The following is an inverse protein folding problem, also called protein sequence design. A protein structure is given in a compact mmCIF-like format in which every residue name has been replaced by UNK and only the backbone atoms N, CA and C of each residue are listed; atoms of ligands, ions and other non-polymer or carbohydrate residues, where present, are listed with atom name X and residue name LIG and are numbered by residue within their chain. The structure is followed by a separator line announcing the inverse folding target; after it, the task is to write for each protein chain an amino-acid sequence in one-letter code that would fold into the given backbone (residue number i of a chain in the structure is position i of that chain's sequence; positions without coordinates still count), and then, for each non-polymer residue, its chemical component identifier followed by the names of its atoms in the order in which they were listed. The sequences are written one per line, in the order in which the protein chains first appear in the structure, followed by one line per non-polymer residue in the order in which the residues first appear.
data_IF_671442301271
#
_entry.id   IF_671442301271
#
_cell.length_a   1.000
_cell.length_b   1.000
_cell.length_c   1.000
_cell.angle_alpha   90.00
_cell.angle_beta   90.00
_cell.angle_gamma   90.00
#
_symmetry.space_group_name_H-M   'P 1'
#
loop_
_entity.id
_entity.type
_entity.pdbx_description
1 polymer ?
#
# COMPACT_ATOMS: atom_id res chain seq x y z
N UNK A 1 -23.66 47.49 -31.27
CA UNK A 1 -23.41 48.17 -29.31
C UNK A 1 -23.87 46.45 -28.88
N UNK A 2 -22.63 46.23 -28.66
CA UNK A 2 -22.41 44.83 -28.16
C UNK A 2 -21.63 44.94 -26.69
N UNK A 3 -22.53 44.02 -25.42
CA UNK A 3 -22.04 43.83 -24.25
C UNK A 3 -21.27 43.15 -24.45
N UNK A 4 -19.91 43.11 -24.13
CA UNK A 4 -19.26 41.74 -23.54
C UNK A 4 -19.36 41.76 -22.18
N UNK A 5 -20.00 40.88 -21.64
CA UNK A 5 -20.10 40.09 -20.06
C UNK A 5 -18.73 40.29 -18.89
N UNK A 6 -18.89 40.74 -18.57
CA UNK A 6 -17.14 40.49 -17.36
C UNK A 6 -17.55 39.83 -16.50
N UNK A 7 -17.18 38.50 -16.40
CA UNK A 7 -17.51 37.32 -14.87
C UNK A 7 -15.98 37.47 -14.13
N UNK A 8 -16.07 37.72 -12.86
CA UNK A 8 -15.10 37.94 -12.01
C UNK A 8 -15.24 36.54 -11.81
N UNK A 9 -13.63 36.41 -11.72
CA UNK A 9 -12.78 35.13 -11.12
C UNK A 9 -13.19 34.19 -9.40
N UNK A 10 -13.75 33.26 -9.27
CA UNK A 10 -13.85 33.06 -8.05
C UNK A 10 -12.24 32.93 -7.40
N UNK A 11 -11.28 33.45 -6.57
CA UNK A 11 -10.37 33.11 -5.83
C UNK A 11 -11.19 31.99 -4.85
N UNK A 12 -10.41 30.96 -4.92
CA UNK A 12 -10.52 30.10 -3.90
C UNK A 12 -9.08 29.81 -3.15
N UNK A 13 -9.04 30.24 -2.32
CA UNK A 13 -7.92 29.63 -1.22
C UNK A 13 -8.26 28.74 -0.77
N UNK A 14 -7.18 27.13 -1.45
CA UNK A 14 -7.15 26.27 -0.74
C UNK A 14 -6.12 25.78 0.90
N UNK A 15 -6.41 25.72 1.94
CA UNK A 15 -6.12 25.50 2.48
C UNK A 15 -5.73 24.47 2.80
N UNK A 16 -4.29 24.32 3.26
CA UNK A 16 -3.40 23.80 3.71
C UNK A 16 -3.41 23.21 5.00
N UNK A 17 -4.12 22.03 5.18
CA UNK A 17 -4.17 21.23 6.08
C UNK A 17 -5.07 20.18 5.94
N UNK A 18 -4.80 18.85 5.71
CA UNK A 18 -5.65 17.68 6.07
C UNK A 18 -5.32 16.69 5.34
N UNK A 19 -3.80 16.30 5.15
CA UNK A 19 -3.07 14.99 4.97
C UNK A 19 -3.39 13.75 5.87
N UNK A 20 -4.97 13.90 5.96
CA UNK A 20 -5.58 12.46 6.26
C UNK A 20 -5.61 11.61 4.63
N UNK A 21 -4.79 10.43 4.63
CA UNK A 21 -4.31 9.70 3.32
C UNK A 21 -5.71 8.69 4.31
N UNK A 22 -7.17 8.88 3.51
CA UNK A 22 -7.81 7.94 3.84
C UNK A 22 -7.17 6.51 2.68
N UNK A 23 -6.95 5.52 3.96
CA UNK A 23 -6.95 3.82 3.84
C UNK A 23 -8.18 3.62 2.25
N UNK A 24 -7.25 4.21 0.95
CA UNK A 24 -8.35 3.70 -0.13
C UNK A 24 -8.19 1.85 -0.30
N UNK A 25 -9.72 1.68 -0.02
CA UNK A 25 -10.35 0.24 0.14
C UNK A 25 -10.06 0.30 -1.32
N UNK A 26 -9.30 -0.72 -1.68
CA UNK A 26 -9.00 -0.89 -3.07
C UNK A 26 -9.71 -2.01 -3.30
N UNK A 27 -11.77 -1.83 -4.00
CA UNK A 27 -12.63 -2.36 -4.10
C UNK A 27 -11.90 -3.08 -5.32
N UNK A 28 -10.97 -3.99 -5.01
CA UNK A 28 -10.18 -5.00 -6.42
C UNK A 28 -11.32 -5.97 -6.66
N UNK A 29 -12.13 -5.46 -7.49
CA UNK A 29 -12.90 -5.91 -8.62
C UNK A 29 -12.87 -7.25 -8.32
N UNK A 30 -14.12 -8.48 -7.80
CA UNK A 30 -13.22 -9.28 -7.89
C UNK A 30 -13.49 -10.54 -8.85
N UNK A 31 -12.24 -10.20 -9.54
CA UNK A 31 -12.28 -11.83 -10.35
C UNK A 31 -11.15 -12.49 -9.70
N UNK A 32 -11.47 -13.59 -9.16
CA UNK A 32 -10.64 -14.81 -8.67
C UNK A 32 -9.46 -14.31 -8.06
N UNK A 33 -9.58 -14.10 -6.93
CA UNK A 33 -8.41 -14.18 -5.93
C UNK A 33 -6.91 -15.40 -6.83
N UNK A 34 -6.04 -14.74 -7.25
CA UNK A 34 -4.82 -15.94 -7.50
C UNK A 34 -4.94 -17.02 -6.27
N UNK A 35 -4.51 -18.12 -6.86
CA UNK A 35 -4.50 -19.48 -5.70
C UNK A 35 -3.42 -18.78 -4.46
N UNK A 36 -2.53 -18.45 -5.21
CA UNK A 36 -0.97 -17.70 -3.55
C UNK A 36 -2.22 -16.82 -2.31
N UNK A 37 -3.14 -16.60 -3.06
CA UNK A 37 -3.78 -15.35 -2.12
C UNK A 37 -5.16 -16.14 -1.21
N UNK A 38 -5.38 -18.09 -2.16
CA UNK A 38 -6.59 -18.33 -1.80
C UNK A 38 -6.30 -18.59 0.16
N UNK A 39 -7.48 -18.68 1.40
CA UNK A 39 -7.38 -19.04 2.54
C UNK A 39 -6.27 -17.38 3.05
N UNK A 40 -5.72 -16.69 2.65
CA UNK A 40 -4.32 -16.10 3.21
C UNK A 40 -5.07 -14.65 3.66
N UNK A 41 -4.89 -14.05 4.87
CA UNK A 41 -5.11 -12.44 5.49
C UNK A 41 -4.12 -11.73 4.49
N UNK A 42 -4.41 -10.44 4.25
CA UNK A 42 -3.88 -9.39 4.11
C UNK A 42 -3.19 -8.90 5.59
N UNK A 43 -2.24 -8.77 5.32
CA UNK A 43 -1.27 -7.47 6.63
C UNK A 43 -0.51 -6.63 6.22
N UNK A 44 -1.13 -5.73 6.90
CA UNK A 44 -0.31 -4.19 6.42
C UNK A 44 0.83 -4.15 7.53
N UNK A 45 2.09 -3.54 7.27
CA UNK A 45 2.91 -3.02 8.23
C UNK A 45 4.00 -2.43 7.58
N UNK A 46 4.44 -1.40 8.59
CA UNK A 46 5.43 -0.22 8.62
C UNK A 46 6.17 -0.62 8.40
N UNK A 47 7.21 -0.37 7.55
CA UNK A 47 8.59 -0.65 7.60
C UNK A 47 9.46 0.34 7.08
N UNK A 48 10.66 0.89 6.83
CA UNK A 48 11.39 1.79 6.98
C UNK A 48 11.38 1.35 5.21
N UNK A 49 12.17 2.27 4.20
CA UNK A 49 12.89 2.22 2.76
C UNK A 49 13.83 1.16 2.55
N UNK A 50 14.34 1.59 3.47
CA UNK A 50 15.63 0.81 3.45
C UNK A 50 15.14 -0.73 3.18
N UNK A 51 14.50 -1.20 4.62
CA UNK A 51 14.24 -2.42 5.01
C UNK A 51 13.11 -3.28 3.84
N UNK A 52 12.29 -2.69 2.95
CA UNK A 52 11.98 -2.97 1.98
C UNK A 52 12.51 -3.23 0.82
N UNK A 53 13.18 -2.17 0.71
CA UNK A 53 14.67 -2.50 -0.42
C UNK A 53 15.34 -3.43 -0.45
N UNK A 54 16.31 -4.41 0.80
CA UNK A 54 16.59 -4.70 0.89
C UNK A 54 15.69 -6.02 1.16
N UNK A 55 14.60 -6.15 1.58
CA UNK A 55 13.91 -7.51 1.14
C UNK A 55 13.91 -7.85 -0.13
N UNK A 56 12.98 -6.86 -0.86
CA UNK A 56 12.89 -6.98 -2.45
C UNK A 56 13.58 -7.23 -2.89
N UNK A 57 15.06 -6.98 -2.40
CA UNK A 57 16.32 -7.45 -3.37
C UNK A 57 16.94 -8.55 -3.06
N UNK A 58 16.43 -9.09 -1.77
CA UNK A 58 16.60 -10.60 -1.38
C UNK A 58 15.60 -11.64 -2.08
N UNK A 59 14.61 -10.96 -2.17
CA UNK A 59 13.34 -12.15 -2.95
C UNK A 59 14.03 -12.65 -4.18
N UNK A 60 14.36 -11.46 -4.81
CA UNK A 60 14.81 -11.63 -6.33
C UNK A 60 16.22 -12.98 -6.32
N UNK A 61 17.31 -12.20 -5.50
CA UNK A 61 18.02 -13.42 -4.98
C UNK A 61 17.95 -14.60 -4.91
N UNK A 62 16.85 -14.80 -4.09
CA UNK A 62 16.29 -16.20 -3.70
C UNK A 62 15.36 -16.98 -4.88
N UNK A 63 14.83 -15.96 -5.91
CA UNK A 63 14.15 -16.29 -6.91
C UNK A 63 12.56 -16.97 -5.68
N UNK A 64 12.31 -15.91 -5.06
CA UNK A 64 10.86 -16.14 -4.35
C UNK A 64 10.07 -15.05 -4.40
N UNK A 65 8.73 -15.09 -3.91
CA UNK A 65 7.95 -13.74 -3.47
C UNK A 65 8.27 -13.64 -2.20
N UNK A 66 8.49 -11.63 -2.08
CA UNK A 66 8.18 -11.44 -0.58
C UNK A 66 7.05 -11.88 0.42
N UNK A 67 6.40 -12.16 -0.11
CA UNK A 67 4.91 -12.71 0.72
C UNK A 67 5.54 -13.74 1.21
N UNK A 68 6.21 -14.76 0.35
CA UNK A 68 6.69 -16.48 1.30
C UNK A 68 7.46 -16.03 2.15
N UNK A 69 8.37 -15.15 1.96
CA UNK A 69 9.92 -14.67 2.62
C UNK A 69 9.53 -14.30 4.45
N UNK A 70 8.36 -13.51 4.02
CA UNK A 70 7.52 -12.43 5.09
C UNK A 70 6.77 -13.74 5.99
N UNK A 71 5.89 -14.66 5.51
CA UNK A 71 5.24 -15.88 6.27
C UNK A 71 6.57 -16.63 6.43
N UNK A 72 7.32 -17.04 5.87
CA UNK A 72 8.93 -17.53 6.95
C UNK A 72 9.30 -17.13 7.87
N UNK A 73 9.60 -15.38 7.97
CA UNK A 73 10.10 -14.75 9.04
C UNK A 73 8.98 -15.06 9.89
N UNK A 74 7.75 -15.03 10.08
CA UNK A 74 6.63 -15.18 11.34
C UNK A 74 6.99 -16.43 11.88
N UNK A 75 7.03 -17.29 10.89
CA UNK A 75 7.25 -18.77 11.79
C UNK A 75 8.08 -18.79 12.46
N UNK A 76 9.89 -18.30 12.40
CA UNK A 76 10.65 -18.16 12.73
C UNK A 76 10.74 -17.05 13.94
N UNK A 77 9.52 -16.32 14.06
CA UNK A 77 9.60 -15.42 15.36
C UNK A 77 8.25 -16.35 16.32
N UNK A 78 7.47 -16.95 15.43
CA UNK A 78 6.62 -17.58 16.74
C UNK A 78 7.81 -19.00 17.05
N UNK A 79 8.38 -19.60 16.80
CA UNK A 79 9.63 -20.57 17.01
C UNK A 79 10.55 -19.96 18.24
N UNK A 80 11.08 -18.90 18.32
CA UNK A 80 12.09 -18.35 18.95
C UNK A 80 11.07 -18.03 20.05
N UNK A 81 9.91 -17.58 20.23
CA UNK A 81 9.28 -16.77 21.49
C UNK A 81 8.40 -17.19 22.08
N UNK A 82 7.93 -19.01 21.39
CA UNK A 82 6.75 -19.58 22.06
C UNK A 82 7.36 -20.98 22.99
N UNK A 83 8.95 -20.96 23.15
CA UNK A 83 9.80 -21.86 23.36
C UNK A 83 9.84 -22.06 25.04
#
# INVERSE_FOLDING_TARGET
MSATSRRPLPGGLHLAGQTTTPIRKLEAKAEGKPPSRANKVQVGAFVSDETRRKLKMLAIEQGRSVNDMIEESFQMLFDKYTT
#
